data_IF_660649852682
#
_entry.id   IF_660649852682
#
_cell.length_a   1.000
_cell.length_b   1.000
_cell.length_c   1.000
_cell.angle_alpha   90.00
_cell.angle_beta   90.00
_cell.angle_gamma   90.00
#
_symmetry.space_group_name_H-M   'P 1'
#
loop_
_entity.id
_entity.type
_entity.pdbx_description
1 polymer ?
#
# COMPACT_ATOMS: atom_id res chain seq x y z
N UNK A 1 6.48 24.84 -10.47
CA UNK A 1 6.94 24.23 -11.53
C UNK A 1 7.95 22.99 -10.39
N UNK A 2 8.45 23.24 -9.10
CA UNK A 2 8.92 22.19 -8.56
C UNK A 2 7.27 20.75 -7.36
N UNK A 3 6.54 21.62 -7.81
CA UNK A 3 5.37 21.18 -6.87
C UNK A 3 5.01 20.21 -8.09
N UNK A 4 4.51 20.41 -9.35
CA UNK A 4 3.76 19.75 -10.65
C UNK A 4 4.68 18.04 -10.65
N UNK A 5 5.64 18.27 -10.49
CA UNK A 5 6.66 17.14 -10.69
C UNK A 5 6.43 15.86 -9.50
N UNK A 6 6.64 16.71 -8.11
CA UNK A 6 6.13 15.93 -7.31
C UNK A 6 4.70 15.39 -7.47
N UNK A 7 3.82 16.17 -7.31
CA UNK A 7 2.24 15.58 -7.14
C UNK A 7 2.37 14.67 -8.66
N UNK A 8 2.86 14.70 -9.63
CA UNK A 8 3.20 13.71 -10.53
C UNK A 8 3.53 11.89 -9.96
N UNK A 9 4.62 12.22 -9.49
CA UNK A 9 5.43 10.97 -8.83
C UNK A 9 4.88 10.64 -7.47
N UNK A 10 3.80 11.32 -6.75
CA UNK A 10 3.03 11.10 -5.77
C UNK A 10 1.81 10.09 -6.13
N UNK A 11 1.23 11.00 -7.71
CA UNK A 11 0.20 9.98 -7.89
C UNK A 11 1.11 8.67 -8.85
N UNK A 12 1.63 8.89 -9.52
CA UNK A 12 2.45 7.53 -10.23
C UNK A 12 2.56 6.33 -8.99
N UNK A 13 3.31 6.92 -7.95
CA UNK A 13 3.68 5.78 -6.79
C UNK A 13 2.59 5.71 -6.00
N UNK A 14 1.55 6.15 -5.63
CA UNK A 14 -0.03 5.70 -5.70
C UNK A 14 -0.57 4.59 -6.42
N UNK A 15 -0.54 4.87 -7.68
CA UNK A 15 -1.13 3.96 -8.39
C UNK A 15 -0.79 2.48 -8.57
N UNK A 16 0.61 2.50 -8.45
CA UNK A 16 1.28 1.41 -8.63
C UNK A 16 1.19 0.79 -7.05
N UNK A 17 1.42 0.98 -6.54
CA UNK A 17 1.31 0.49 -4.64
C UNK A 17 -0.31 0.01 -4.53
N UNK A 18 -1.19 0.91 -5.32
CA UNK A 18 -2.70 0.01 -5.38
C UNK A 18 -3.10 -0.56 -6.33
N UNK A 19 -2.36 -0.80 -7.30
CA UNK A 19 -2.56 -2.13 -8.58
C UNK A 19 -1.58 -3.32 -7.68
N UNK A 20 -0.58 -2.96 -6.84
CA UNK A 20 0.19 -4.17 -6.50
C UNK A 20 -0.88 -4.86 -5.29
N UNK A 21 -1.36 -3.97 -4.47
CA UNK A 21 -2.36 -4.48 -3.67
C UNK A 21 -3.72 -4.94 -4.27
N UNK A 22 -4.35 -4.26 -5.10
CA UNK A 22 -5.43 -5.24 -5.62
C UNK A 22 -4.58 -6.46 -6.28
N UNK A 23 -4.14 -6.98 -6.75
CA UNK A 23 -3.15 -8.42 -7.28
C UNK A 23 -2.97 -9.47 -6.12
N UNK A 24 -2.38 -9.08 -4.96
CA UNK A 24 -1.74 -9.68 -4.07
C UNK A 24 -2.69 -9.49 -2.82
N UNK A 25 -3.70 -8.77 -2.75
CA UNK A 25 -5.17 -8.87 -1.86
C UNK A 25 -6.18 -9.54 -2.28
N UNK A 26 -6.46 -9.60 -3.66
CA UNK A 26 -7.32 -9.48 -4.32
C UNK A 26 -8.38 -10.76 -3.73
N UNK A 27 -7.77 -11.94 -3.20
CA UNK A 27 -8.36 -12.78 -2.58
C UNK A 27 -9.14 -12.40 -0.72
N UNK A 28 -8.50 -11.37 -0.40
CA UNK A 28 -8.60 -11.08 0.56
C UNK A 28 -9.82 -10.03 0.84
N UNK A 29 -10.39 -9.77 -0.63
CA UNK A 29 -11.10 -8.26 -0.87
C UNK A 29 -10.39 -7.31 -0.92
N UNK A 30 -9.46 -6.64 -1.37
CA UNK A 30 -9.04 -5.21 -1.39
C UNK A 30 -10.20 -4.60 -1.70
N UNK A 31 -10.41 -3.09 -0.84
CA UNK A 31 -11.30 -2.16 -0.76
C UNK A 31 -10.60 -0.61 -1.04
N UNK A 32 -9.26 -0.54 -1.07
CA UNK A 32 -8.58 0.53 -1.32
C UNK A 32 -7.50 0.92 -0.14
N UNK A 33 -6.72 1.76 -0.46
CA UNK A 33 -5.88 1.88 0.04
C UNK A 33 -5.57 3.73 0.26
N UNK A 34 -5.38 4.46 1.49
CA UNK A 34 -4.95 5.96 2.04
C UNK A 34 -3.43 5.94 1.75
N UNK A 35 -2.69 6.76 1.85
CA UNK A 35 -1.85 6.65 1.87
C UNK A 35 -1.07 8.10 2.35
N UNK A 36 -0.74 8.68 3.22
CA UNK A 36 -0.53 9.52 4.12
C UNK A 36 1.25 9.83 4.30
N UNK A 37 1.66 10.74 3.89
CA UNK A 37 3.06 11.18 3.92
C UNK A 37 3.49 11.88 5.51
N UNK A 38 4.16 11.02 6.41
CA UNK A 38 4.38 11.78 7.29
C UNK A 38 5.91 12.09 7.62
N UNK A 39 6.13 12.78 8.60
CA UNK A 39 7.88 13.29 8.55
C UNK A 39 8.71 12.60 9.00
N UNK A 40 7.86 11.21 9.86
CA UNK A 40 8.62 10.04 10.66
C UNK A 40 8.60 8.47 9.19
N UNK A 41 8.25 8.77 7.85
CA UNK A 41 7.66 7.93 7.35
C UNK A 41 6.41 7.79 6.54
N UNK A 42 6.39 6.88 5.49
CA UNK A 42 4.76 6.41 4.38
C UNK A 42 3.74 6.04 5.21
N UNK A 43 3.19 6.02 5.76
CA UNK A 43 2.00 5.42 6.55
C UNK A 43 0.45 4.83 5.02
N UNK A 44 0.62 3.85 5.49
CA UNK A 44 -0.55 3.57 4.24
C UNK A 44 -1.67 2.17 4.92
N UNK A 45 -2.43 3.12 5.17
CA UNK A 45 -3.92 2.68 5.24
C UNK A 45 -4.31 1.66 4.37
N UNK A 46 -4.25 0.63 4.83
CA UNK A 46 -5.35 -0.58 3.50
C UNK A 46 -6.83 -0.85 4.64
N UNK A 47 -7.45 -0.87 3.27
CA UNK A 47 -9.01 -1.31 3.36
C UNK A 47 -9.56 -2.47 3.00
N UNK A 48 -9.70 -3.64 3.80
CA UNK A 48 -9.63 -5.45 2.96
C UNK A 48 -10.82 -5.86 3.96
N UNK A 49 -11.74 -6.76 3.03
CA UNK A 49 -13.21 -7.00 3.64
C UNK A 49 -12.38 -8.17 4.53
N UNK A 50 -11.25 -8.90 4.93
CA UNK A 50 -10.93 -9.88 5.17
C UNK A 50 -9.48 -9.61 5.60
N UNK A 51 -9.83 -8.54 6.95
CA UNK A 51 -7.82 -8.49 7.67
C UNK A 51 -7.22 -9.57 7.71
N UNK A 52 -7.52 -10.52 8.22
CA UNK A 52 -6.74 -11.65 8.74
C UNK A 52 -5.61 -12.48 7.84
N UNK A 53 -6.70 -12.52 6.63
CA UNK A 53 -5.80 -13.04 5.51
C UNK A 53 -4.54 -12.30 4.65
N UNK A 54 -4.92 -10.62 5.07
CA UNK A 54 -4.09 -9.96 4.39
C UNK A 54 -2.83 -10.28 5.17
N UNK A 55 -2.95 -9.86 6.54
CA UNK A 55 -1.89 -9.93 7.73
C UNK A 55 -1.42 -11.22 7.68
N UNK A 56 -1.87 -12.56 7.26
CA UNK A 56 -1.25 -13.70 7.33
C UNK A 56 -1.21 -14.21 8.56
N UNK A 57 -0.59 -15.48 8.43
CA UNK A 57 -0.18 -16.76 9.78
C UNK A 57 0.73 -15.85 10.21
N UNK A 58 0.67 -15.15 11.69
CA UNK A 58 1.49 -14.65 12.50
C UNK A 58 2.31 -13.44 12.05
N UNK A 59 1.60 -12.87 10.74
CA UNK A 59 1.91 -11.25 10.28
C UNK A 59 2.36 -11.97 8.62
N UNK A 60 2.96 -12.27 9.11
CA UNK A 60 4.21 -13.03 7.45
C UNK A 60 3.95 -11.99 6.46
N UNK A 61 2.37 -12.48 6.11
CA UNK A 61 1.95 -11.88 4.34
C UNK A 61 2.44 -10.38 4.64
N UNK A 62 1.59 -9.70 5.97
CA UNK A 62 1.98 -7.94 5.97
C UNK A 62 3.28 -7.78 5.95
N UNK A 63 4.46 -8.43 6.69
CA UNK A 63 5.69 -8.50 6.75
C UNK A 63 6.32 -8.42 5.29
N UNK A 64 6.02 -9.36 4.21
CA UNK A 64 6.53 -9.84 3.13
C UNK A 64 6.18 -8.33 2.31
N UNK A 65 4.91 -8.03 2.42
CA UNK A 65 4.63 -6.71 1.49
C UNK A 65 4.71 -5.52 1.81
N UNK A 66 5.67 -5.36 3.00
CA UNK A 66 6.13 -4.29 3.61
C UNK A 66 7.45 -3.94 2.89
N UNK A 67 8.13 -5.03 2.70
CA UNK A 67 9.99 -5.44 2.61
C UNK A 67 9.68 -4.78 0.92
N UNK A 68 8.51 -5.84 0.13
CA UNK A 68 8.32 -5.43 -1.09
C UNK A 68 8.16 -3.94 -1.63
N UNK A 69 7.90 -3.04 -0.83
CA UNK A 69 7.23 -1.91 -0.90
C UNK A 69 8.29 -0.83 -0.37
N UNK A 70 9.67 -1.48 0.25
CA UNK A 70 10.96 -0.84 0.39
C UNK A 70 11.82 -0.55 -0.44
N UNK A 71 11.35 -2.23 -0.72
CA UNK A 71 12.87 -2.13 -1.70
C UNK A 71 12.15 -1.70 -3.29
#
# INVERSE_FOLDING_TARGET
MADEHQFIEDGLRRSQINEFFADELGRAGYGGMDVAQTPMGTQIVLKAEKPGMVIGKGGKNIRKITTELED
#
